data_IF_356490733338
#
_entry.id   IF_356490733338
#
_cell.length_a   1.000
_cell.length_b   1.000
_cell.length_c   1.000
_cell.angle_alpha   90.00
_cell.angle_beta   90.00
_cell.angle_gamma   90.00
#
_symmetry.space_group_name_H-M   'P 1'
#
loop_
_entity.id
_entity.type
_entity.pdbx_description
1 polymer ?
#
# COMPACT_ATOMS: atom_id res chain seq x y z
N UNK A 1 -2.03 -6.34 -15.82
CA UNK A 1 -0.94 -6.19 -14.53
C UNK A 1 -0.34 -5.12 -14.39
N UNK A 2 -0.43 -4.45 -13.32
CA UNK A 2 -0.23 -3.01 -12.44
C UNK A 2 1.33 -3.25 -12.40
N UNK A 3 2.33 -2.42 -13.13
CA UNK A 3 3.81 -2.43 -12.05
C UNK A 3 3.21 -1.43 -11.13
N UNK A 4 4.75 -1.98 -9.86
CA UNK A 4 4.76 -1.58 -8.29
C UNK A 4 5.76 -0.62 -8.65
N UNK A 5 5.69 0.27 -7.91
CA UNK A 5 6.62 1.76 -7.79
C UNK A 5 6.63 1.47 -6.24
N UNK A 6 7.54 2.12 -5.88
CA UNK A 6 8.18 2.20 -4.52
C UNK A 6 8.62 3.84 -4.29
N UNK A 7 7.98 4.24 -3.02
CA UNK A 7 8.48 6.28 -2.61
C UNK A 7 9.73 5.61 -1.49
N UNK A 8 10.55 6.35 -1.91
CA UNK A 8 11.71 6.39 -0.55
C UNK A 8 11.17 6.37 0.90
N UNK A 9 10.03 6.93 0.99
CA UNK A 9 9.52 6.61 2.13
C UNK A 9 9.02 5.31 2.40
N UNK A 10 8.11 4.64 1.62
CA UNK A 10 8.04 3.56 2.11
C UNK A 10 8.32 2.48 1.79
N UNK A 11 9.90 2.43 0.91
CA UNK A 11 10.96 1.40 1.48
C UNK A 11 11.61 1.52 3.23
N UNK A 12 11.79 2.71 3.23
CA UNK A 12 12.13 2.78 4.79
C UNK A 12 10.86 2.14 5.78
N UNK A 13 9.73 2.45 5.43
CA UNK A 13 8.63 1.86 6.17
C UNK A 13 9.09 0.37 6.02
N UNK A 14 8.94 -0.27 5.00
CA UNK A 14 9.25 -1.98 5.01
C UNK A 14 10.36 -2.27 5.35
N UNK A 15 11.49 -1.38 5.42
CA UNK A 15 12.96 -1.73 6.01
C UNK A 15 12.74 -1.89 7.84
N UNK A 16 11.70 -1.30 8.37
CA UNK A 16 11.74 -1.25 9.32
C UNK A 16 10.60 -2.58 9.95
N UNK A 17 9.83 -3.15 9.57
CA UNK A 17 9.01 -3.83 9.79
C UNK A 17 9.96 -5.53 9.65
N UNK A 18 9.28 -6.37 10.59
CA UNK A 18 9.52 -7.90 11.16
C UNK A 18 9.83 -8.23 9.62
N UNK A 19 10.80 -9.22 9.75
CA UNK A 19 10.64 -9.95 8.08
C UNK A 19 9.26 -10.78 7.70
N UNK A 20 8.60 -11.36 8.86
CA UNK A 20 7.64 -12.07 8.35
C UNK A 20 6.49 -11.01 7.46
N UNK A 21 6.16 -9.58 8.62
CA UNK A 21 5.51 -8.97 8.33
C UNK A 21 5.76 -8.18 6.55
N UNK A 22 7.08 -8.03 7.08
CA UNK A 22 7.38 -7.79 5.73
C UNK A 22 7.18 -8.49 4.40
N UNK A 23 7.23 -9.76 4.19
CA UNK A 23 7.01 -10.77 3.54
C UNK A 23 5.76 -10.98 3.13
N UNK A 24 5.05 -11.07 4.64
CA UNK A 24 3.25 -10.69 3.90
C UNK A 24 2.90 -9.52 3.70
N UNK A 25 3.35 -8.44 3.73
CA UNK A 25 2.99 -7.60 2.91
C UNK A 25 3.72 -7.25 1.35
N UNK A 26 4.43 -7.83 1.23
CA UNK A 26 5.36 -7.74 -0.19
C UNK A 26 4.19 -8.87 -1.35
N UNK A 27 4.18 -10.04 -0.29
CA UNK A 27 2.48 -11.34 -0.87
C UNK A 27 1.55 -10.34 -1.50
N UNK A 28 1.22 -9.95 -0.48
CA UNK A 28 -0.10 -9.39 -0.82
C UNK A 28 0.17 -8.31 -1.49
N UNK A 29 1.04 -7.18 -2.14
CA UNK A 29 1.04 -6.47 -3.47
C UNK A 29 1.16 -7.12 -4.59
N UNK A 30 1.92 -8.14 -4.49
CA UNK A 30 2.22 -8.79 -5.49
C UNK A 30 1.07 -9.50 -6.33
N UNK A 31 0.04 -10.02 -5.53
CA UNK A 31 -1.58 -10.47 -5.57
C UNK A 31 -1.88 -9.49 -6.12
N UNK A 32 -2.07 -8.07 -5.57
CA UNK A 32 -2.65 -7.16 -5.93
C UNK A 32 -2.64 -6.35 -7.25
N UNK A 33 -0.90 -6.66 -7.72
CA UNK A 33 -0.77 -6.49 -8.99
C UNK A 33 -1.05 -6.84 -9.74
N UNK A 34 -1.41 -8.19 -9.70
CA UNK A 34 -1.67 -9.25 -10.37
C UNK A 34 -3.29 -9.26 -10.70
N UNK A 35 -3.99 -8.78 -9.49
CA UNK A 35 -5.02 -8.40 -9.88
C UNK A 35 -6.07 -7.62 -10.02
N UNK A 36 -5.10 -5.98 -10.31
CA UNK A 36 -5.58 -4.86 -10.11
C UNK A 36 -6.91 -4.29 -10.87
N UNK A 37 -6.95 -4.97 -12.00
CA UNK A 37 -8.14 -4.72 -13.09
C UNK A 37 -9.13 -5.36 -12.57
N UNK A 38 -9.16 -6.52 -12.11
CA UNK A 38 -10.25 -6.55 -11.20
C UNK A 38 -10.93 -5.98 -9.99
N UNK A 39 -10.26 -5.50 -9.64
CA UNK A 39 -10.37 -4.88 -7.87
C UNK A 39 -10.53 -3.69 -7.73
N UNK A 40 -11.81 -2.98 -6.98
CA UNK A 40 -12.37 -1.85 -6.56
C UNK A 40 -11.64 -0.99 -5.90
N UNK A 41 -10.51 -0.31 -6.02
CA UNK A 41 -9.42 0.55 -5.08
C UNK A 41 -10.72 0.95 -3.95
N UNK A 42 -9.42 0.70 -2.79
CA UNK A 42 -10.48 1.35 -1.75
C UNK A 42 -9.76 2.73 -1.08
N UNK A 43 -10.60 3.84 -1.04
CA UNK A 43 -10.17 5.13 -0.73
C UNK A 43 -9.62 4.97 0.80
N UNK A 44 -8.40 5.80 0.79
CA UNK A 44 -8.10 5.89 2.33
C UNK A 44 -9.04 6.83 3.41
N UNK A 45 -9.42 7.91 2.86
CA UNK A 45 -10.92 8.44 3.08
C UNK A 45 -11.29 9.42 2.53
N UNK A 46 -12.54 9.75 2.76
CA UNK A 46 -13.01 11.24 1.90
C UNK A 46 -12.27 12.46 1.70
N UNK A 47 -11.21 12.80 2.40
CA UNK A 47 -9.94 14.12 2.66
C UNK A 47 -8.78 13.29 1.50
N UNK A 48 -8.91 12.20 1.50
CA UNK A 48 -7.67 12.09 0.48
C UNK A 48 -7.87 11.52 -0.82
N UNK A 49 -7.91 12.63 -1.76
CA UNK A 49 -8.27 12.09 -3.05
C UNK A 49 -7.83 11.27 -3.59
N UNK A 50 -8.06 10.21 -4.89
CA UNK A 50 -6.91 9.60 -5.43
C UNK A 50 -5.64 8.85 -4.39
N UNK A 51 -5.71 8.78 -3.21
CA UNK A 51 -5.09 8.08 -2.13
C UNK A 51 -5.81 6.40 -1.40
N UNK A 52 -5.38 5.63 -1.77
CA UNK A 52 -5.96 4.07 -1.53
C UNK A 52 -5.51 3.90 -0.41
N UNK A 53 -5.88 2.69 0.25
CA UNK A 53 -5.18 1.55 1.00
C UNK A 53 -5.53 -0.15 0.67
N UNK A 54 -4.77 -0.44 0.51
CA UNK A 54 -5.13 -2.04 0.92
C UNK A 54 -4.44 -2.49 1.56
N UNK A 55 -4.96 -3.25 2.37
CA UNK A 55 -5.37 -4.11 3.90
C UNK A 55 -4.36 -5.29 4.00
N UNK A 56 -3.41 -5.35 4.42
CA UNK A 56 -2.29 -6.65 4.70
C UNK A 56 -2.62 -7.12 6.25
N UNK A 57 -3.97 -8.18 6.76
CA UNK A 57 -3.95 -7.77 7.84
C UNK A 57 -4.05 -6.45 8.43
N UNK A 58 -3.27 -6.81 9.61
CA UNK A 58 -3.50 -5.61 10.65
C UNK A 58 -2.62 -3.85 9.97
N UNK A 59 -1.93 -4.47 9.10
CA UNK A 59 -1.61 -3.46 8.05
C UNK A 59 -1.61 -2.49 6.94
N UNK A 60 -1.24 -1.68 6.71
CA UNK A 60 -1.75 -1.12 5.54
C UNK A 60 -1.10 -0.44 4.50
N UNK A 61 -1.27 -0.59 3.52
CA UNK A 61 -0.45 -0.01 2.28
C UNK A 61 -0.87 1.21 1.79
N UNK A 62 -0.32 2.31 1.71
CA UNK A 62 -0.84 3.29 1.53
C UNK A 62 -0.53 3.87 -0.24
N UNK A 63 -1.43 3.86 -1.30
CA UNK A 63 -1.03 3.55 -2.38
C UNK A 63 -1.81 5.04 -3.21
N UNK A 64 -1.13 5.74 -4.50
CA UNK A 64 -1.88 6.37 -5.51
C UNK A 64 -1.49 5.67 -7.11
N UNK A 65 -2.51 5.93 -7.82
CA UNK A 65 -2.46 4.77 -9.37
C UNK A 65 -1.40 6.26 -10.32
N UNK A 66 -0.52 5.77 -10.48
CA UNK A 66 -0.56 6.34 -12.19
C UNK A 66 -1.42 5.59 -13.22
N UNK A 67 -0.50 5.83 -14.79
CA UNK A 67 -1.40 5.29 -15.92
C UNK A 67 -1.13 3.86 -15.53
N UNK A 68 0.11 3.36 -15.21
CA UNK A 68 -0.17 1.91 -15.74
C UNK A 68 0.49 1.65 -14.22
N UNK A 69 0.44 1.78 -13.02
CA UNK A 69 1.28 1.88 -11.88
C UNK A 69 0.56 1.96 -10.77
N UNK A 70 0.94 1.43 -9.95
CA UNK A 70 0.80 1.65 -7.89
C UNK A 70 1.62 1.97 -7.57
N UNK A 71 1.54 3.18 -6.92
CA UNK A 71 2.82 3.78 -6.68
C UNK A 71 2.83 3.90 -5.11
N UNK A 72 3.65 2.96 -4.21
CA UNK A 72 3.17 2.70 -3.14
C UNK A 72 4.15 4.00 -2.19
N UNK A 73 2.75 4.48 -1.46
CA UNK A 73 3.57 5.81 -0.74
C UNK A 73 4.16 5.81 0.42
N UNK A 74 3.33 5.30 1.45
CA UNK A 74 3.89 4.80 2.45
C UNK A 74 2.88 3.16 3.34
N UNK A 75 3.24 2.83 4.50
CA UNK A 75 3.20 1.87 5.14
C UNK A 75 2.95 1.94 6.40
N UNK A 76 1.87 1.35 6.95
CA UNK A 76 1.68 1.76 8.27
C UNK A 76 0.94 0.48 9.37
N UNK A 77 0.71 0.50 10.58
CA UNK A 77 -0.30 -0.42 10.96
C UNK A 77 -1.73 0.49 11.08
N UNK A 78 -2.60 -0.36 11.09
CA UNK A 78 -4.50 0.00 11.33
C UNK A 78 -4.09 1.11 12.69
N UNK A 79 -3.34 1.00 13.48
CA UNK A 79 -3.75 1.89 14.61
C UNK A 79 -2.98 3.13 14.32
N UNK A 80 -1.95 3.31 13.50
CA UNK A 80 -1.27 4.38 13.32
C UNK A 80 -1.35 5.06 12.29
N UNK A 81 -1.96 4.55 10.94
CA UNK A 81 -2.19 5.00 9.79
C UNK A 81 -3.00 6.57 9.53
N UNK A 82 -3.86 6.86 10.51
CA UNK A 82 -4.73 7.77 10.41
C UNK A 82 -4.20 8.60 11.24
N UNK A 83 -2.93 8.42 12.32
CA UNK A 83 -2.62 9.58 13.35
C UNK A 83 -1.34 10.37 13.04
N UNK A 84 -0.79 10.16 11.42
CA UNK A 84 0.31 10.71 11.11
C UNK A 84 0.13 11.52 10.09
N UNK A 85 -0.77 12.64 9.79
CA UNK A 85 -1.05 13.33 9.11
C UNK A 85 -0.98 15.22 9.39
#
# INVERSE_FOLDING_TARGET
MAKIEWTEPAVKDLEKLDRLIALRILNKITWFSRSFEHLIPEPLSGEFKQTYKLRAGDWRVIYTIGEDSIIIQFLGHRKEIYKTK
#
